data_IF_039928556711
#
_entry.id   IF_039928556711
#
_cell.length_a   1.000
_cell.length_b   1.000
_cell.length_c   1.000
_cell.angle_alpha   90.00
_cell.angle_beta   90.00
_cell.angle_gamma   90.00
#
_symmetry.space_group_name_H-M   'P 1'
#
loop_
_entity.id
_entity.type
_entity.pdbx_description
1 polymer ?
#
# COMPACT_ATOMS: atom_id res chain seq x y z
N UNK A 1 10.02 -16.96 -12.01
CA UNK A 1 9.99 -15.04 -11.47
C UNK A 1 8.73 -14.72 -12.19
N UNK A 2 8.63 -14.75 -13.79
CA UNK A 2 7.07 -14.37 -14.51
C UNK A 2 5.72 -14.48 -13.61
N UNK A 3 5.52 -15.75 -12.93
CA UNK A 3 4.48 -16.25 -12.48
C UNK A 3 4.25 -15.64 -10.89
N UNK A 4 5.32 -15.02 -10.19
CA UNK A 4 5.54 -14.90 -9.43
C UNK A 4 4.94 -13.15 -9.52
N UNK A 5 5.28 -12.35 -10.76
CA UNK A 5 5.28 -11.32 -11.02
C UNK A 5 3.48 -11.01 -11.41
N UNK A 6 3.13 -11.84 -12.40
CA UNK A 6 1.38 -11.92 -12.57
C UNK A 6 1.31 -11.97 -11.51
N UNK A 7 1.11 -12.98 -10.32
CA UNK A 7 0.56 -13.40 -9.58
C UNK A 7 0.37 -11.92 -8.25
N UNK A 8 1.47 -11.00 -7.98
CA UNK A 8 1.92 -9.56 -7.51
C UNK A 8 0.76 -8.97 -8.14
N UNK A 9 0.79 -8.88 -9.88
CA UNK A 9 0.26 -7.59 -11.04
C UNK A 9 -1.10 -7.89 -10.76
N UNK A 10 -1.86 -9.18 -10.34
CA UNK A 10 -3.16 -9.27 -10.01
C UNK A 10 -3.59 -9.19 -8.90
N UNK A 11 -2.95 -9.35 -8.24
CA UNK A 11 -3.18 -8.80 -6.75
C UNK A 11 -3.24 -7.46 -6.71
N UNK A 12 -2.27 -6.56 -6.61
CA UNK A 12 -2.21 -5.13 -6.87
C UNK A 12 -3.29 -4.20 -7.28
N UNK A 13 -3.55 -4.71 -8.60
CA UNK A 13 -4.63 -4.26 -9.16
C UNK A 13 -5.72 -4.58 -8.43
N UNK A 14 -6.21 -5.95 -7.98
CA UNK A 14 -7.48 -6.17 -6.96
C UNK A 14 -7.80 -5.52 -6.03
N UNK A 15 -6.14 -4.70 -5.45
CA UNK A 15 -6.77 -3.95 -4.62
C UNK A 15 -6.83 -2.77 -4.63
N UNK A 16 -5.97 -1.93 -5.69
CA UNK A 16 -6.10 -0.25 -5.63
C UNK A 16 -6.91 0.17 -6.82
N UNK A 17 -7.25 -0.43 -8.15
CA UNK A 17 -8.70 -0.25 -8.39
C UNK A 17 -9.73 -0.11 -7.74
N UNK A 18 -10.05 -0.73 -6.86
CA UNK A 18 -11.04 -0.92 -6.03
C UNK A 18 -11.41 0.41 -4.91
N UNK A 19 -10.17 0.46 -4.74
CA UNK A 19 -9.86 1.61 -3.30
C UNK A 19 -9.64 3.65 -4.15
N UNK A 20 -9.13 3.18 -5.47
CA UNK A 20 -9.31 4.88 -6.00
C UNK A 20 -10.06 5.03 -6.95
N UNK A 21 -10.88 4.24 -7.26
CA UNK A 21 -12.14 4.39 -8.09
C UNK A 21 -13.13 3.76 -7.74
N UNK A 22 -13.26 2.14 -7.36
CA UNK A 22 -14.83 2.36 -7.87
C UNK A 22 -15.44 2.21 -6.28
N UNK A 23 -14.66 1.93 -4.95
CA UNK A 23 -15.23 2.12 -3.81
C UNK A 23 -15.48 3.92 -3.47
N UNK A 24 -15.04 4.83 -4.08
CA UNK A 24 -15.49 5.98 -3.96
C UNK A 24 -16.69 6.25 -4.69
N UNK A 25 -16.81 5.81 -5.87
CA UNK A 25 -18.19 5.40 -6.85
C UNK A 25 -19.14 5.24 -6.17
N UNK A 26 -18.91 3.71 -5.08
CA UNK A 26 -20.20 3.14 -5.10
C UNK A 26 -20.41 3.85 -3.75
N UNK A 27 -19.36 4.43 -2.82
CA UNK A 27 -19.91 5.04 -1.99
C UNK A 27 -21.08 6.69 -1.96
N UNK A 28 -20.47 7.32 -2.98
CA UNK A 28 -21.20 8.50 -3.89
C UNK A 28 -22.42 7.80 -4.02
N UNK A 29 -23.18 6.74 -4.48
CA UNK A 29 -24.01 6.32 -5.10
C UNK A 29 -24.62 5.84 -4.16
N UNK A 30 -24.18 5.26 -2.91
CA UNK A 30 -25.27 4.28 -1.64
C UNK A 30 -25.47 5.65 -0.61
N UNK A 31 -24.36 6.92 -0.42
CA UNK A 31 -24.56 8.05 0.21
C UNK A 31 -23.62 9.21 -0.28
N UNK A 32 -24.48 10.14 -0.90
CA UNK A 32 -24.07 11.36 -1.83
C UNK A 32 -23.54 12.41 -1.03
N UNK A 33 -24.53 12.39 0.62
CA UNK A 33 -24.32 13.73 1.12
C UNK A 33 -23.02 13.15 1.97
N UNK A 34 -23.16 11.71 2.47
CA UNK A 34 -21.83 11.09 3.34
C UNK A 34 -20.89 10.48 2.67
N UNK A 35 -20.40 10.58 1.53
CA UNK A 35 -20.01 9.81 0.76
C UNK A 35 -18.24 9.47 0.94
N UNK A 36 -17.75 10.65 1.99
CA UNK A 36 -16.75 10.50 2.32
C UNK A 36 -16.27 9.28 3.50
N UNK A 37 -17.11 9.74 4.49
CA UNK A 37 -17.55 9.59 5.53
C UNK A 37 -17.54 7.76 5.51
N UNK A 38 -18.64 7.48 4.54
CA UNK A 38 -19.01 5.75 3.42
C UNK A 38 -17.18 5.07 3.60
N UNK A 39 -16.77 6.08 2.71
CA UNK A 39 -15.39 5.54 2.36
C UNK A 39 -14.59 5.24 3.15
N UNK A 40 -14.21 6.33 3.97
CA UNK A 40 -13.14 6.11 5.30
C UNK A 40 -13.62 5.39 6.51
N UNK A 41 -15.43 5.29 6.15
CA UNK A 41 -15.72 3.31 7.28
C UNK A 41 -15.05 2.45 6.51
N UNK A 42 -15.45 2.07 5.46
CA UNK A 42 -15.02 0.83 4.48
C UNK A 42 -13.72 0.68 4.65
N UNK A 43 -12.88 1.55 4.25
CA UNK A 43 -11.76 1.28 3.75
C UNK A 43 -10.48 1.36 5.34
N UNK A 44 -11.10 2.06 6.05
CA UNK A 44 -10.49 2.21 7.39
C UNK A 44 -10.68 0.82 8.26
N UNK A 45 -12.46 0.17 8.03
CA UNK A 45 -12.36 -1.16 8.83
C UNK A 45 -11.50 -2.48 8.37
N UNK A 46 -11.75 -2.12 6.50
CA UNK A 46 -11.36 -3.15 5.57
C UNK A 46 -9.27 -3.02 6.28
N UNK A 47 -8.75 -2.06 6.09
CA UNK A 47 -7.63 -1.61 6.42
C UNK A 47 -7.52 -2.27 7.85
N UNK A 48 -7.96 -2.30 9.00
CA UNK A 48 -7.80 -3.13 10.14
C UNK A 48 -7.51 -4.64 10.08
N UNK A 49 -8.82 -4.92 9.00
CA UNK A 49 -8.79 -6.27 8.84
C UNK A 49 -7.42 -6.32 7.85
N UNK A 50 -7.06 -6.04 7.27
CA UNK A 50 -6.06 -6.44 6.67
C UNK A 50 -4.33 -6.62 7.33
N UNK A 51 -4.97 -5.16 8.72
CA UNK A 51 -3.63 -5.24 9.63
C UNK A 51 -3.47 -6.29 10.37
N UNK A 52 -4.87 -7.07 10.69
CA UNK A 52 -4.31 -8.62 11.09
C UNK A 52 -4.38 -9.48 10.93
N UNK A 53 -4.48 -9.86 9.24
CA UNK A 53 -4.66 -10.52 8.63
C UNK A 53 -3.14 -10.86 8.15
N UNK A 54 -2.48 -10.13 7.54
CA UNK A 54 -1.24 -10.10 7.26
C UNK A 54 -0.54 -11.24 7.82
N UNK A 55 -0.32 -10.22 8.83
CA UNK A 55 1.07 -11.21 9.73
C UNK A 55 0.15 -12.40 10.51
N UNK A 56 -1.08 -12.41 11.10
CA UNK A 56 -2.10 -14.25 10.78
C UNK A 56 -1.81 -14.98 10.10
N UNK A 57 -2.29 -15.11 8.77
CA UNK A 57 -2.00 -15.72 7.45
C UNK A 57 -0.52 -15.77 7.15
N UNK A 58 0.14 -15.27 7.36
CA UNK A 58 1.82 -15.01 6.83
C UNK A 58 2.48 -16.63 8.23
N UNK A 59 1.77 -15.97 9.68
CA UNK A 59 2.53 -16.93 10.79
C UNK A 59 2.36 -18.43 10.73
N UNK A 60 0.72 -18.51 9.73
CA UNK A 60 -0.19 -19.80 9.45
C UNK A 60 0.44 -20.36 8.48
N UNK A 61 0.80 -19.91 7.35
CA UNK A 61 1.54 -20.29 6.29
C UNK A 61 2.59 -20.70 6.15
N UNK A 62 3.56 -20.27 7.64
CA UNK A 62 4.83 -20.93 7.78
C UNK A 62 5.20 -22.33 8.57
N UNK A 63 3.69 -22.44 8.58
CA UNK A 63 3.29 -23.88 9.58
C UNK A 63 3.06 -24.48 8.83
N UNK A 64 2.01 -24.53 7.63
CA UNK A 64 1.44 -25.37 6.82
C UNK A 64 2.39 -26.63 6.67
N UNK A 65 2.10 -27.56 6.78
CA UNK A 65 2.36 -28.74 6.34
C UNK A 65 1.66 -29.41 5.44
N UNK A 66 1.03 -29.16 4.24
CA UNK A 66 0.02 -29.07 3.47
C UNK A 66 0.88 -30.31 2.48
N UNK A 67 0.15 -31.30 1.69
CA UNK A 67 0.54 -32.43 0.66
C UNK A 67 0.59 -31.00 -0.94
N UNK A 68 -0.29 -29.98 -0.83
CA UNK A 68 0.31 -29.42 -1.56
C UNK A 68 0.65 -27.73 -1.76
N UNK A 69 2.12 -27.71 -0.78
CA UNK A 69 3.05 -27.29 -0.44
C UNK A 69 2.47 -26.32 1.01
N UNK A 70 3.42 -25.40 0.92
CA UNK A 70 3.18 -24.43 2.27
C UNK A 70 2.75 -23.09 2.15
N UNK A 71 2.99 -22.78 0.80
CA UNK A 71 2.62 -21.51 -0.10
C UNK A 71 1.22 -21.36 -0.94
N UNK A 72 1.20 -22.40 -1.65
CA UNK A 72 -0.16 -22.47 -2.82
C UNK A 72 -1.24 -22.42 -1.57
N UNK A 73 -1.81 -23.07 -0.60
CA UNK A 73 -3.23 -23.05 -0.55
C UNK A 73 -3.36 -21.47 0.35
N UNK A 74 -2.88 -21.44 0.68
CA UNK A 74 -3.13 -19.71 0.77
C UNK A 74 -2.46 -18.29 0.16
N UNK A 75 -2.33 -18.78 -1.31
CA UNK A 75 -2.27 -18.34 -1.88
C UNK A 75 -3.51 -18.29 -2.77
N UNK A 76 -3.80 -19.49 -2.83
CA UNK A 76 -5.27 -19.75 -3.75
C UNK A 76 -6.59 -19.21 -2.72
N UNK A 77 -6.40 -19.46 -1.48
CA UNK A 77 -7.26 -19.23 -0.36
C UNK A 77 -7.25 -17.59 -0.32
N UNK A 78 -6.75 -17.03 -0.18
CA UNK A 78 -6.43 -15.56 -0.53
C UNK A 78 -7.15 -14.92 -1.87
N UNK A 79 -6.70 -15.68 -2.62
CA UNK A 79 -7.41 -15.17 -4.00
C UNK A 79 -8.50 -15.89 -4.03
N UNK A 80 -9.25 -16.52 -4.24
CA UNK A 80 -10.75 -17.28 -3.86
C UNK A 80 -11.62 -16.20 -2.69
N UNK A 81 -10.74 -15.96 -1.73
CA UNK A 81 -11.47 -15.11 -0.36
C UNK A 81 -11.71 -13.38 -1.10
N UNK A 82 -11.09 -13.20 -1.61
CA UNK A 82 -10.74 -11.59 -2.26
C UNK A 82 -11.39 -11.79 -3.49
N UNK A 83 -11.77 -12.38 -4.26
CA UNK A 83 -12.49 -12.56 -5.62
C UNK A 83 -13.99 -12.41 -4.83
N UNK A 84 -15.07 -13.18 -3.79
CA UNK A 84 -15.39 -14.04 -3.24
C UNK A 84 -15.99 -11.96 -2.53
N UNK A 85 -15.06 -11.48 -1.88
CA UNK A 85 -15.78 -10.32 -1.59
C UNK A 85 -15.39 -9.19 -2.96
N UNK A 86 -14.82 -9.40 -3.97
CA UNK A 86 -15.16 -8.40 -4.89
C UNK A 86 -16.97 -8.44 -5.33
N UNK A 87 -16.92 -10.23 -5.43
CA UNK A 87 -18.11 -10.36 -6.22
C UNK A 87 -19.43 -9.64 -4.94
N UNK A 88 -19.05 -9.64 -3.89
CA UNK A 88 -19.84 -9.52 -3.04
C UNK A 88 -20.56 -7.61 -3.04
N UNK A 89 -18.98 -7.03 -3.27
CA UNK A 89 -19.10 -5.47 -3.37
C UNK A 89 -19.98 -5.29 -5.36
N UNK A 90 -19.58 -5.71 -5.96
CA UNK A 90 -20.34 -6.03 -7.54
C UNK A 90 -22.13 -5.79 -7.43
N UNK A 91 -22.67 -6.17 -6.26
CA UNK A 91 -23.58 -6.20 -5.82
C UNK A 91 -24.14 -5.42 -4.11
N UNK A 92 -23.67 -4.87 -3.52
CA UNK A 92 -23.75 -4.30 -2.34
C UNK A 92 -24.26 -2.87 -2.87
N UNK A 93 -25.54 -3.24 -2.28
CA UNK A 93 -26.27 -2.45 -2.30
C UNK A 93 -26.85 -1.48 -0.73
N UNK A 94 -25.73 -1.70 -0.12
CA UNK A 94 -25.99 -0.87 1.07
C UNK A 94 -24.75 -1.24 2.10
N UNK A 95 -24.08 0.36 2.89
CA UNK A 95 -22.80 0.34 3.23
C UNK A 95 -22.37 -0.62 4.30
N UNK A 96 -23.38 -1.44 4.92
CA UNK A 96 -22.63 -2.69 5.51
C UNK A 96 -22.05 -4.09 4.61
N UNK A 97 -22.96 -4.19 3.65
CA UNK A 97 -22.46 -5.08 2.33
C UNK A 97 -21.18 -4.56 1.98
N UNK A 98 -21.32 -3.48 1.88
CA UNK A 98 -20.19 -2.41 1.35
C UNK A 98 -18.96 -2.87 1.97
N UNK A 99 -18.80 -2.79 3.36
CA UNK A 99 -17.65 -2.98 4.39
C UNK A 99 -17.27 -4.65 4.39
N UNK A 100 -18.42 -5.38 4.46
CA UNK A 100 -18.01 -6.59 4.31
C UNK A 100 -17.49 -7.27 3.77
N UNK A 101 -17.68 -7.01 2.24
CA UNK A 101 -17.02 -7.09 0.78
C UNK A 101 -15.31 -6.58 0.97
N UNK A 102 -15.74 -5.58 1.02
CA UNK A 102 -14.48 -5.00 1.49
C UNK A 102 -13.14 -5.60 2.47
N UNK A 103 -13.70 -5.80 3.49
CA UNK A 103 -13.16 -7.18 4.52
C UNK A 103 -12.99 -8.19 3.86
N UNK A 104 -13.72 -8.47 3.19
CA UNK A 104 -13.19 -10.04 2.19
C UNK A 104 -12.22 -9.81 1.67
N UNK A 105 -11.96 -8.76 0.86
CA UNK A 105 -11.25 -8.15 -0.57
C UNK A 105 -9.93 -7.99 0.48
N UNK A 106 -10.03 -7.87 1.77
CA UNK A 106 -8.63 -7.17 2.69
C UNK A 106 -8.26 -8.45 3.67
N UNK A 107 -9.10 -8.77 3.92
CA UNK A 107 -8.51 -10.36 4.36
C UNK A 107 -8.37 -11.58 3.75
N UNK A 108 -8.94 -11.51 2.30
CA UNK A 108 -7.69 -12.48 1.46
C UNK A 108 -6.76 -12.37 0.75
N UNK A 109 -6.29 -10.80 0.20
CA UNK A 109 -5.36 -10.12 -0.87
C UNK A 109 -4.04 -10.34 0.11
N UNK A 110 -4.46 -9.47 1.26
CA UNK A 110 -3.42 -9.08 2.73
C UNK A 110 -2.91 -11.05 3.02
N UNK A 111 -3.65 -12.16 2.58
CA UNK A 111 -2.89 -13.02 3.33
C UNK A 111 -2.35 -13.88 2.36
N UNK A 112 -2.91 -13.28 0.50
CA UNK A 112 -2.22 -13.87 -0.72
C UNK A 112 -0.81 -13.16 -0.63
N UNK A 113 -0.51 -11.93 -0.33
CA UNK A 113 0.10 -11.20 -0.06
C UNK A 113 1.46 -11.57 0.72
N UNK A 114 1.19 -11.95 1.96
CA UNK A 114 1.86 -12.74 3.04
C UNK A 114 2.61 -13.58 2.37
N UNK A 115 1.40 -14.92 1.83
CA UNK A 115 2.30 -15.91 1.39
C UNK A 115 3.13 -16.01 -0.09
N UNK A 116 2.79 -14.99 -1.16
CA UNK A 116 3.77 -14.58 -1.78
C UNK A 116 4.73 -13.89 -1.87
N UNK A 117 5.10 -12.82 -0.67
CA UNK A 117 6.00 -12.26 -0.42
C UNK A 117 7.22 -13.28 1.04
N UNK A 118 6.20 -14.16 1.30
CA UNK A 118 7.54 -15.45 1.95
C UNK A 118 7.75 -16.04 1.18
N UNK A 119 7.20 -16.79 -0.29
CA UNK A 119 8.18 -17.59 -1.21
C UNK A 119 9.18 -16.74 -1.62
N UNK A 120 9.39 -15.76 -1.62
CA UNK A 120 10.31 -15.11 -2.36
C UNK A 120 11.98 -15.37 -1.31
N UNK A 121 11.84 -15.35 0.14
CA UNK A 121 13.14 -15.89 0.65
C UNK A 121 12.97 -17.73 0.62
N UNK A 122 11.95 -18.23 0.83
CA UNK A 122 12.16 -19.77 0.15
C UNK A 122 12.61 -20.15 -0.87
N UNK A 123 12.58 -19.68 -2.15
CA UNK A 123 12.89 -20.35 -3.06
C UNK A 123 13.63 -19.41 -4.18
N UNK A 124 14.31 -18.29 -3.87
CA UNK A 124 15.21 -17.06 -4.45
C UNK A 124 16.31 -16.95 -3.73
N UNK A 125 17.56 -17.52 -4.57
CA UNK A 125 19.03 -17.66 -4.08
C UNK A 125 18.79 -16.11 -3.33
N UNK A 126 19.94 -15.87 -2.54
CA UNK A 126 20.09 -15.17 -1.84
C UNK A 126 20.55 -13.81 -2.70
N UNK A 127 21.28 -14.24 -4.12
CA UNK A 127 22.33 -13.09 -4.72
C UNK A 127 20.95 -12.52 -5.91
N UNK A 128 19.94 -13.20 -6.06
CA UNK A 128 18.45 -13.00 -6.88
C UNK A 128 17.77 -12.64 -6.26
N UNK A 129 17.48 -12.27 -4.79
CA UNK A 129 16.76 -11.73 -3.83
C UNK A 129 16.25 -10.00 -4.31
N UNK A 130 17.56 -9.11 -4.15
CA UNK A 130 17.08 -8.01 -4.65
C UNK A 130 16.78 -7.94 -5.80
N UNK A 131 16.67 -8.54 -7.23
CA UNK A 131 16.09 -8.92 -8.57
C UNK A 131 14.85 -9.00 -8.27
N UNK A 132 14.45 -9.97 -7.77
CA UNK A 132 13.26 -10.23 -7.26
C UNK A 132 12.39 -9.62 -6.80
N UNK A 133 12.81 -8.73 -5.70
CA UNK A 133 12.07 -7.79 -4.79
C UNK A 133 12.17 -6.65 -5.82
N UNK A 134 12.79 -6.16 -6.52
CA UNK A 134 12.58 -5.24 -7.87
C UNK A 134 11.47 -5.35 -8.32
N UNK A 135 11.49 -6.39 -9.27
CA UNK A 135 10.24 -6.99 -10.18
C UNK A 135 9.16 -7.26 -9.05
N UNK A 136 8.81 -7.42 -7.87
CA UNK A 136 7.78 -7.75 -7.08
C UNK A 136 7.08 -6.27 -7.35
N UNK A 137 8.06 -4.94 -7.10
CA UNK A 137 7.96 -3.46 -6.45
C UNK A 137 7.30 -2.92 -8.02
N UNK A 138 7.59 -3.53 -9.10
CA UNK A 138 7.22 -3.27 -10.24
C UNK A 138 5.73 -3.29 -10.37
N UNK A 139 5.58 -4.81 -9.96
CA UNK A 139 4.25 -5.27 -10.24
C UNK A 139 3.19 -4.71 -9.60
N UNK A 140 3.87 -3.88 -8.24
CA UNK A 140 2.71 -2.99 -7.57
C UNK A 140 2.53 -1.96 -8.17
N UNK A 141 3.44 -0.92 -8.56
CA UNK A 141 3.35 0.28 -9.24
C UNK A 141 2.17 -0.41 -10.87
N UNK A 142 3.04 -1.02 -11.50
CA UNK A 142 2.11 -1.83 -12.52
C UNK A 142 0.29 -1.60 -12.47
N UNK A 143 0.07 -2.78 -11.32
CA UNK A 143 -0.81 -3.20 -10.66
C UNK A 143 -1.71 -1.58 -10.45
N UNK A 144 -1.23 -0.55 -9.37
CA UNK A 144 -1.94 0.04 -9.50
C UNK A 144 -2.27 1.46 -10.72
N UNK A 145 -1.65 1.67 -11.46
CA UNK A 145 -1.76 1.71 -13.16
C UNK A 145 -2.81 1.17 -13.47
N UNK A 146 -2.32 0.03 -13.96
CA UNK A 146 -2.91 -0.91 -15.02
C UNK A 146 -4.80 -1.29 -14.28
N UNK A 147 -4.69 -1.47 -13.10
CA UNK A 147 -6.21 -1.22 -12.51
C UNK A 147 -6.91 -0.34 -12.72
N UNK A 148 -6.14 1.06 -12.69
CA UNK A 148 -7.15 1.99 -12.68
C UNK A 148 -7.62 1.89 -14.39
N UNK A 149 -6.72 1.92 -15.61
CA UNK A 149 -7.29 1.78 -16.60
C UNK A 149 -8.11 0.51 -16.67
N UNK A 150 -8.14 -0.53 -16.31
CA UNK A 150 -8.75 -1.64 -16.58
C UNK A 150 -10.50 -0.64 -16.02
N UNK A 151 -10.68 -0.19 -15.03
CA UNK A 151 -11.65 -0.18 -14.38
C UNK A 151 -12.29 1.44 -14.74
N UNK A 152 -11.57 2.07 -15.91
CA UNK A 152 -11.85 3.60 -16.05
C UNK A 152 -12.04 3.11 -17.67
N UNK A 153 -11.34 2.75 -18.46
CA UNK A 153 -11.47 2.47 -19.87
C UNK A 153 -11.68 1.47 -20.57
N UNK A 154 -11.24 0.04 -20.12
CA UNK A 154 -11.86 -1.33 -20.78
C UNK A 154 -13.15 -1.89 -19.98
N UNK A 155 -12.88 -1.35 -18.80
CA UNK A 155 -14.90 -2.08 -18.24
C UNK A 155 -15.33 -1.16 -17.88
N UNK A 156 -16.83 -1.04 -18.60
CA UNK A 156 -17.99 0.16 -18.02
C UNK A 156 -18.80 -0.26 -16.79
N UNK A 157 -18.82 0.18 -16.15
CA UNK A 157 -19.80 -0.14 -14.62
C UNK A 157 -19.26 -0.59 -13.08
N UNK A 158 -19.58 -0.44 -12.44
CA UNK A 158 -19.31 -0.71 -11.03
C UNK A 158 -19.26 -2.40 -10.71
N UNK A 159 -20.22 -2.75 -11.35
CA UNK A 159 -20.08 -4.33 -11.07
C UNK A 159 -19.05 -5.25 -11.55
N UNK A 160 -19.19 -4.71 -13.21
CA UNK A 160 -18.06 -5.33 -13.97
C UNK A 160 -16.51 -4.88 -13.87
N UNK A 161 -16.66 -4.15 -13.34
CA UNK A 161 -15.43 -3.09 -12.71
C UNK A 161 -14.92 -4.62 -12.01
N UNK A 162 -15.28 -4.73 -10.41
CA UNK A 162 -14.95 -5.69 -9.30
C UNK A 162 -14.79 -6.89 -9.58
N UNK A 163 -15.64 -7.34 -11.22
CA UNK A 163 -15.63 -9.15 -11.83
C UNK A 163 -14.02 -9.09 -12.28
N UNK A 164 -14.30 -7.95 -13.11
CA UNK A 164 -12.71 -8.04 -13.93
C UNK A 164 -12.09 -7.89 -12.63
N UNK A 165 -11.55 -7.20 -11.24
CA UNK A 165 -10.60 -7.43 -10.96
C UNK A 165 -10.61 -8.73 -10.28
N UNK A 166 -11.35 -9.49 -9.64
CA UNK A 166 -12.02 -10.88 -9.58
C UNK A 166 -11.09 -12.04 -9.92
N UNK A 167 -11.83 -11.69 -11.68
CA UNK A 167 -11.28 -12.15 -12.33
C UNK A 167 -9.48 -12.56 -12.76
N UNK A 168 -9.00 -11.49 -12.67
CA UNK A 168 -7.70 -11.13 -12.87
C UNK A 168 -6.58 -11.51 -11.51
N UNK A 169 -7.29 -11.58 -10.54
CA UNK A 169 -6.54 -11.95 -9.42
C UNK A 169 -6.67 -13.28 -9.07
N UNK A 170 -7.32 -13.85 -9.70
CA UNK A 170 -7.76 -15.13 -9.30
C UNK A 170 -6.64 -15.85 -10.36
N UNK A 171 -6.43 -15.66 -12.13
CA UNK A 171 -6.16 -16.03 -13.23
C UNK A 171 -4.59 -15.97 -12.29
N UNK A 172 -4.02 -14.90 -11.92
CA UNK A 172 -2.68 -14.80 -11.76
C UNK A 172 -2.14 -15.83 -10.90
N UNK A 173 -2.94 -15.86 -9.19
CA UNK A 173 -2.77 -16.77 -8.45
C UNK A 173 -3.06 -18.20 -9.07
N UNK A 174 -4.11 -18.79 -9.68
CA UNK A 174 -3.91 -19.87 -10.59
C UNK A 174 -2.72 -20.19 -11.42
N UNK A 175 -2.17 -19.47 -12.10
CA UNK A 175 -1.07 -19.27 -12.99
C UNK A 175 0.16 -19.43 -12.21
N UNK A 176 0.68 -19.01 -11.45
CA UNK A 176 1.36 -18.88 -10.60
C UNK A 176 1.78 -20.66 -9.73
N UNK A 177 0.32 -20.85 -8.63
CA UNK A 177 0.07 -22.30 -8.35
C UNK A 177 0.22 -23.69 -9.39
N UNK A 178 -0.34 -23.19 -10.35
CA UNK A 178 -0.42 -24.56 -11.60
C UNK A 178 1.06 -25.01 -12.14
N UNK A 179 2.09 -23.51 -11.99
CA UNK A 179 3.29 -23.52 -12.67
C UNK A 179 4.49 -23.77 -12.00
N UNK A 180 4.34 -23.14 -10.79
CA UNK A 180 5.25 -23.30 -9.63
C UNK A 180 5.28 -24.54 -8.89
N UNK A 181 6.94 -24.51 -8.27
CA UNK A 181 6.97 -25.64 -7.66
C UNK A 181 6.55 -25.40 -6.22
N UNK A 182 5.73 -25.68 -5.27
CA UNK A 182 5.95 -26.04 -3.70
C UNK A 182 6.31 -26.53 -2.86
N UNK A 183 7.29 -26.59 -2.17
CA UNK A 183 7.86 -27.50 -0.89
C UNK A 183 7.17 -27.76 -0.01
N UNK A 184 6.94 -29.04 0.31
CA UNK A 184 6.16 -29.21 1.83
C UNK A 184 7.47 -29.26 2.79
N UNK A 185 6.73 -28.76 4.19
CA UNK A 185 7.05 -28.36 4.85
C UNK A 185 7.24 -29.79 6.19
N UNK A 186 8.56 -30.33 6.17
CA UNK A 186 8.15 -31.88 7.04
C UNK A 186 7.70 -31.36 8.60
N UNK A 187 7.16 -32.23 9.34
CA UNK A 187 6.30 -31.93 10.19
C UNK A 187 6.97 -31.59 11.75
N UNK A 188 8.47 -32.17 11.26
CA UNK A 188 9.35 -32.19 12.16
C UNK A 188 10.18 -30.65 12.09
N UNK A 189 10.10 -29.98 11.06
CA UNK A 189 10.57 -28.84 10.85
C UNK A 189 9.49 -27.78 11.07
N UNK A 190 8.19 -27.81 11.87
CA UNK A 190 7.53 -26.70 12.06
C UNK A 190 7.71 -25.91 13.01
N UNK A 191 7.92 -24.18 12.60
CA UNK A 191 8.40 -23.34 13.64
C UNK A 191 7.36 -23.51 14.93
N UNK A 192 7.96 -23.18 16.27
CA UNK A 192 7.41 -22.66 17.38
C UNK A 192 7.17 -20.97 16.95
N UNK A 193 5.35 -21.03 17.44
CA UNK A 193 5.17 -19.65 17.34
C UNK A 193 5.81 -19.09 19.07
N UNK A 194 6.45 -18.42 19.15
CA UNK A 194 6.81 -17.39 19.97
C UNK A 194 6.40 -15.93 19.93
N UNK A 195 4.83 -15.56 20.41
CA UNK A 195 4.15 -13.99 20.51
C UNK A 195 4.72 -12.80 21.51
N UNK A 196 5.96 -13.22 22.28
CA UNK A 196 6.52 -12.24 23.19
C UNK A 196 7.87 -11.92 22.62
N UNK A 197 7.94 -12.52 21.49
CA UNK A 197 9.38 -11.96 20.35
C UNK A 197 8.87 -10.88 19.21
N UNK A 198 7.52 -11.00 19.11
CA UNK A 198 7.05 -9.53 18.74
C UNK A 198 7.53 -7.88 19.17
N UNK A 199 7.40 -8.32 19.82
CA UNK A 199 7.71 -6.45 20.60
C UNK A 199 9.19 -5.98 20.64
N UNK A 200 9.50 -5.03 19.69
CA UNK A 200 10.28 -4.08 20.11
C UNK A 200 10.13 -3.18 20.79
N UNK A 201 11.36 -2.67 21.65
CA UNK A 201 10.86 -1.96 23.13
C UNK A 201 11.61 -0.40 22.39
N UNK A 202 10.75 0.45 22.36
CA UNK A 202 11.23 1.99 21.88
C UNK A 202 12.00 2.61 22.45
N UNK A 203 11.89 2.02 23.99
CA UNK A 203 13.60 2.65 25.04
C UNK A 203 14.79 2.09 24.83
N UNK A 204 14.35 1.14 24.67
CA UNK A 204 16.05 0.09 23.89
C UNK A 204 16.57 0.73 23.00
N UNK A 205 15.80 0.71 21.67
CA UNK A 205 16.05 1.12 20.40
C UNK A 205 15.75 2.42 19.96
N UNK A 206 16.16 3.75 20.67
CA UNK A 206 15.12 5.02 19.62
C UNK A 206 15.47 5.03 18.50
N UNK A 207 16.69 4.66 17.93
CA UNK A 207 16.92 4.86 16.45
C UNK A 207 15.91 4.54 15.48
N UNK A 208 15.75 2.90 16.04
CA UNK A 208 14.73 2.47 15.12
C UNK A 208 13.57 3.04 15.51
N UNK A 209 12.79 3.48 17.05
CA UNK A 209 11.65 4.21 16.87
C UNK A 209 11.12 5.15 16.35
N UNK A 210 12.23 6.46 16.24
CA UNK A 210 12.54 7.62 15.50
C UNK A 210 12.41 7.15 14.11
N UNK A 211 12.82 6.53 13.38
CA UNK A 211 13.08 6.05 11.85
C UNK A 211 11.51 5.27 11.59
N UNK A 212 10.76 4.34 12.54
CA UNK A 212 9.48 3.72 12.21
C UNK A 212 8.71 4.48 12.63
N UNK A 213 8.68 6.07 13.36
CA UNK A 213 8.08 6.97 13.48
C UNK A 213 7.68 8.15 12.28
N UNK A 214 9.17 8.03 11.69
CA UNK A 214 9.56 9.10 10.21
C UNK A 214 8.73 8.28 9.24
N UNK A 215 9.05 6.55 9.11
CA UNK A 215 8.24 6.07 7.82
C UNK A 215 6.85 5.67 8.10
N UNK A 216 6.06 5.87 9.15
CA UNK A 216 4.73 5.62 9.70
C UNK A 216 4.00 7.88 9.11
N UNK A 217 4.90 8.55 9.37
CA UNK A 217 4.24 10.35 9.10
C UNK A 217 4.72 9.93 7.52
N UNK A 218 5.68 9.19 6.62
CA UNK A 218 5.62 9.41 5.40
C UNK A 218 4.34 8.59 5.03
N UNK A 219 4.01 7.88 5.00
CA UNK A 219 3.32 6.92 4.41
C UNK A 219 1.75 7.28 4.69
N UNK A 220 1.87 8.05 6.32
CA UNK A 220 0.60 8.95 6.35
C UNK A 220 0.09 10.47 5.33
N UNK A 221 0.95 10.78 5.38
CA UNK A 221 1.08 12.05 4.58
C UNK A 221 0.87 11.79 3.22
N UNK A 222 1.62 10.58 2.65
CA UNK A 222 1.26 10.22 1.04
C UNK A 222 -0.36 9.52 0.87
N UNK A 223 -1.04 8.99 1.92
CA UNK A 223 -2.13 8.07 1.76
C UNK A 223 -3.19 9.22 1.92
N UNK A 224 -3.32 10.73 2.74
CA UNK A 224 -4.12 11.97 2.85
C UNK A 224 -3.73 12.43 1.77
N UNK A 225 -2.42 12.35 0.53
CA UNK A 225 -2.26 12.91 -0.63
C UNK A 225 -3.41 12.53 -1.87
N UNK A 226 -3.21 10.92 -1.79
CA UNK A 226 -4.01 10.32 -2.46
C UNK A 226 -5.06 9.97 -2.43
N UNK A 227 -5.91 9.04 -1.29
CA UNK A 227 -6.91 8.32 -1.58
C UNK A 227 -8.22 9.25 -1.64
N UNK A 228 -8.47 10.45 -1.34
CA UNK A 228 -9.41 10.99 -1.62
C UNK A 228 -9.51 12.19 -2.78
N UNK A 229 -8.45 11.82 -3.59
CA UNK A 229 -8.23 12.66 -4.84
C UNK A 229 -9.36 12.22 -5.93
N UNK A 230 -9.90 11.35 -6.08
CA UNK A 230 -11.16 11.19 -6.83
C UNK A 230 -12.07 12.21 -6.91
N UNK A 231 -12.54 12.33 -5.41
CA UNK A 231 -13.27 13.23 -4.65
C UNK A 231 -12.94 14.82 -5.09
N UNK A 232 -11.88 15.10 -4.69
CA UNK A 232 -11.61 16.58 -4.74
C UNK A 232 -11.35 17.26 -6.28
N UNK A 233 -11.11 16.16 -7.09
CA UNK A 233 -11.27 16.58 -8.56
C UNK A 233 -12.58 16.50 -8.98
N UNK A 234 -13.76 16.26 -8.36
CA UNK A 234 -15.31 16.46 -8.86
C UNK A 234 -15.76 17.17 -7.94
N UNK A 235 -15.38 17.54 -6.50
CA UNK A 235 -15.99 18.88 -5.61
C UNK A 235 -15.54 19.89 -5.54
N UNK A 236 -13.82 19.97 -5.72
CA UNK A 236 -12.99 21.32 -5.83
C UNK A 236 -12.96 21.89 -7.18
N UNK A 237 -12.14 20.55 -7.75
CA UNK A 237 -11.96 21.04 -9.17
C UNK A 237 -12.98 21.16 -10.34
N UNK A 238 -13.79 20.49 -10.18
CA UNK A 238 -15.40 20.25 -11.03
C UNK A 238 -14.90 19.48 -12.27
N UNK A 239 -13.69 18.92 -12.25
CA UNK A 239 -12.99 18.30 -13.39
C UNK A 239 -14.22 17.85 -14.12
N UNK A 240 -14.49 17.98 -16.00
CA UNK A 240 -15.80 17.16 -16.18
C UNK A 240 -15.40 16.15 -16.30
N UNK A 241 -14.56 15.06 -15.81
CA UNK A 241 -14.73 13.32 -15.84
C UNK A 241 -13.52 13.29 -14.87
N UNK A 242 -13.75 13.10 -13.65
CA UNK A 242 -12.58 12.89 -12.08
C UNK A 242 -12.14 11.64 -12.74
N UNK A 243 -12.88 10.70 -12.75
CA UNK A 243 -12.08 9.30 -12.98
C UNK A 243 -10.56 9.31 -14.20
N UNK A 244 -11.23 10.42 -15.37
CA UNK A 244 -9.63 10.36 -16.30
C UNK A 244 -8.69 11.42 -15.21
N UNK A 245 -9.54 12.29 -15.12
CA UNK A 245 -8.66 13.36 -14.36
C UNK A 245 -7.72 12.40 -13.23
N UNK A 246 -8.04 11.62 -12.42
CA UNK A 246 -7.40 10.70 -11.79
C UNK A 246 -6.53 9.99 -12.27
N UNK A 247 -7.21 9.31 -13.24
CA UNK A 247 -6.20 8.30 -14.43
C UNK A 247 -4.78 9.35 -14.89
N UNK A 248 -5.03 10.63 -14.91
CA UNK A 248 -4.12 11.03 -15.49
C UNK A 248 -3.21 11.21 -14.61
N UNK A 249 -3.71 12.03 -13.32
CA UNK A 249 -3.08 12.29 -12.25
C UNK A 249 -2.36 11.22 -11.28
N UNK A 250 -2.53 9.66 -11.67
CA UNK A 250 -1.82 8.84 -11.13
C UNK A 250 -1.03 8.17 -11.97
N UNK A 251 -0.93 8.17 -13.61
CA UNK A 251 0.22 7.82 -14.44
C UNK A 251 1.07 8.68 -14.24
N UNK A 252 0.94 10.12 -14.06
CA UNK A 252 1.89 10.57 -13.56
C UNK A 252 2.60 11.31 -12.06
N UNK A 253 2.13 10.82 -11.61
CA UNK A 253 2.43 9.96 -10.41
C UNK A 253 2.93 8.92 -10.26
N UNK A 254 3.04 7.61 -10.76
CA UNK A 254 3.56 6.27 -11.08
C UNK A 254 4.83 6.42 -11.87
N UNK A 255 4.85 7.39 -12.81
CA UNK A 255 6.12 7.45 -13.60
C UNK A 255 7.19 8.68 -12.61
N UNK A 256 6.51 9.66 -12.08
CA UNK A 256 7.63 10.47 -11.27
C UNK A 256 8.00 9.21 -10.09
N UNK A 257 7.16 8.65 -9.61
CA UNK A 257 7.69 7.25 -8.44
C UNK A 257 8.72 6.75 -8.65
N UNK A 258 8.87 6.03 -10.08
CA UNK A 258 10.13 5.38 -10.57
C UNK A 258 11.18 6.01 -10.78
N UNK A 259 11.52 7.32 -11.59
CA UNK A 259 12.40 8.47 -11.29
C UNK A 259 12.50 9.14 -10.05
N UNK A 260 12.05 9.57 -9.19
CA UNK A 260 12.57 9.54 -7.87
C UNK A 260 13.17 8.50 -6.84
N UNK A 261 12.36 7.24 -7.36
CA UNK A 261 13.27 6.09 -7.10
C UNK A 261 14.67 5.47 -7.43
N UNK A 262 14.54 5.93 -8.83
CA UNK A 262 16.39 5.92 -9.36
C UNK A 262 17.31 6.75 -9.19
N UNK A 263 16.65 7.92 -9.19
CA UNK A 263 17.56 8.87 -8.84
C UNK A 263 18.09 9.28 -7.45
N UNK A 264 17.10 8.81 -6.62
CA UNK A 264 17.42 9.26 -5.10
C UNK A 264 18.22 8.18 -4.26
N UNK A 265 17.45 6.65 -5.20
CA UNK A 265 18.35 5.14 -4.80
C UNK A 265 20.06 5.34 -5.38
N UNK A 266 20.18 5.73 -6.67
CA UNK A 266 21.37 5.51 -7.05
C UNK A 266 22.46 6.31 -6.35
N UNK A 267 22.28 7.87 -6.12
CA UNK A 267 22.81 8.78 -5.61
C UNK A 267 23.13 8.33 -3.87
N UNK A 268 22.50 8.09 -3.25
CA UNK A 268 21.93 7.38 -1.86
C UNK A 268 23.06 6.12 -2.02
N UNK A 269 23.23 5.44 -2.76
CA UNK A 269 23.93 4.38 -3.01
C UNK A 269 25.80 4.74 -3.04
N UNK A 270 25.90 5.97 -4.20
CA UNK A 270 27.01 6.09 -4.17
C UNK A 270 27.48 7.03 -3.05
N UNK A 271 26.88 8.01 -2.20
CA UNK A 271 26.85 8.71 -1.25
C UNK A 271 27.24 7.95 0.36
N UNK A 272 26.28 6.59 0.43
CA UNK A 272 26.36 6.30 1.34
C UNK A 272 25.37 6.71 2.57
N UNK A 273 25.20 7.97 2.32
CA UNK A 273 24.00 9.16 3.17
C UNK A 273 22.72 8.83 2.61
N UNK A 274 21.89 8.33 3.89
CA UNK A 274 20.52 8.17 3.70
C UNK A 274 19.35 9.22 3.69
N UNK A 275 19.70 9.67 5.21
CA UNK A 275 18.83 11.11 5.68
C UNK A 275 18.55 12.24 4.72
N UNK A 276 19.94 12.66 4.26
CA UNK A 276 19.66 13.72 3.45
C UNK A 276 18.37 13.52 2.41
N UNK A 277 18.62 12.20 1.57
CA UNK A 277 17.29 12.23 0.70
C UNK A 277 16.19 11.91 1.36
N UNK A 278 16.00 11.02 2.64
CA UNK A 278 14.52 11.58 3.34
C UNK A 278 14.40 12.74 3.65
N UNK A 279 15.05 13.74 3.96
CA UNK A 279 14.62 14.89 4.40
C UNK A 279 14.34 15.80 2.92
N UNK A 280 15.16 15.59 1.99
CA UNK A 280 14.93 16.25 0.04
C UNK A 280 13.32 15.80 0.11
N UNK A 281 12.77 14.18 0.13
CA UNK A 281 11.71 13.67 -0.17
C UNK A 281 10.46 13.95 0.71
N UNK A 282 11.01 14.12 1.79
CA UNK A 282 9.50 14.87 2.35
C UNK A 282 9.45 16.37 2.13
N UNK A 283 10.71 17.18 1.98
CA UNK A 283 10.04 18.83 1.67
C UNK A 283 9.32 18.65 0.60
N UNK A 284 9.62 17.58 -0.40
CA UNK A 284 9.18 17.93 -2.22
C UNK A 284 7.30 17.33 -2.12
N UNK A 285 7.49 16.05 -1.22
CA UNK A 285 6.49 15.88 -0.58
C UNK A 285 5.33 17.24 -0.33
N UNK A 286 5.80 17.66 0.64
CA UNK A 286 5.03 18.53 1.96
C UNK A 286 4.99 20.11 0.64
N UNK A 287 6.05 20.20 -0.23
CA UNK A 287 5.56 21.20 -0.97
C UNK A 287 4.62 20.76 -2.17
N UNK A 288 4.31 19.28 -2.23
CA UNK A 288 3.55 19.44 -3.10
C UNK A 288 1.66 19.36 -3.01
N UNK A 289 2.01 18.88 -1.55
CA UNK A 289 0.44 19.37 -0.53
C UNK A 289 0.75 20.49 -0.40
N UNK A 290 1.26 21.26 -0.17
CA UNK A 290 1.06 22.90 0.52
C UNK A 290 0.89 23.48 -1.31
N UNK A 291 1.21 23.01 -2.31
CA UNK A 291 0.76 23.53 -3.62
C UNK A 291 -0.94 23.39 -3.60
N UNK A 292 -1.49 22.13 -3.59
CA UNK A 292 -3.36 22.12 -3.11
C UNK A 292 -3.54 22.87 -2.08
N UNK A 293 -3.21 23.21 -1.13
CA UNK A 293 -3.55 23.93 0.21
C UNK A 293 -3.79 25.57 -0.68
N UNK A 294 -2.84 25.85 -1.51
CA UNK A 294 -2.79 27.32 -2.03
C UNK A 294 -3.32 27.43 -3.24
N UNK A 295 -3.53 26.57 -4.16
CA UNK A 295 -3.76 26.60 -5.43
C UNK A 295 -4.94 25.33 -5.54
N UNK A 296 -6.34 24.74 -5.07
CA UNK A 296 -6.75 23.77 -5.50
C UNK A 296 -7.05 23.79 -6.73
N UNK A 297 -6.60 23.51 -8.16
CA UNK A 297 -6.82 23.81 -8.78
C UNK A 297 -6.45 22.66 -9.93
N UNK A 298 -6.88 22.54 -11.11
CA UNK A 298 -6.54 21.26 -12.04
C UNK A 298 -4.95 21.15 -12.44
N UNK A 299 -4.49 22.31 -13.15
CA UNK A 299 -3.45 23.00 -13.17
C UNK A 299 -2.38 22.75 -12.17
N UNK A 300 -2.36 22.72 -10.46
CA UNK A 300 -1.64 22.74 -9.62
C UNK A 300 -1.77 21.33 -9.29
N UNK A 301 -3.15 20.56 -9.29
CA UNK A 301 -2.79 19.02 -9.37
C UNK A 301 -2.12 18.29 -10.02
N UNK A 302 -2.14 18.67 -12.02
CA UNK A 302 -0.92 18.25 -12.79
C UNK A 302 0.49 18.49 -12.02
N UNK A 303 0.49 19.23 -11.48
CA UNK A 303 2.18 19.61 -10.92
C UNK A 303 2.71 18.99 -9.88
N UNK A 304 1.43 18.98 -8.87
CA UNK A 304 1.64 18.33 -7.23
C UNK A 304 1.63 16.31 -7.64
N UNK A 305 0.44 15.92 -8.58
CA UNK A 305 1.00 14.94 -8.56
C UNK A 305 2.49 14.30 -9.06
N UNK A 306 3.00 14.71 -9.44
CA UNK A 306 4.55 14.10 -9.96
C UNK A 306 5.17 14.68 -8.98
N UNK A 307 4.99 16.00 -8.69
CA UNK A 307 6.26 15.89 -7.12
C UNK A 307 5.75 15.53 -6.25
N UNK A 308 4.76 14.66 -5.77
CA UNK A 308 4.54 13.78 -4.65
C UNK A 308 5.19 12.52 -5.40
N UNK A 309 4.74 12.14 -6.17
CA UNK A 309 5.66 10.78 -6.96
C UNK A 309 7.08 10.95 -6.50
N UNK A 310 7.78 11.52 -7.24
CA UNK A 310 9.13 11.80 -7.10
C UNK A 310 9.78 11.80 -5.41
N UNK A 311 8.91 12.46 -4.59
CA UNK A 311 9.17 12.58 -3.49
C UNK A 311 9.02 11.24 -2.78
N UNK A 312 8.06 10.50 -2.59
CA UNK A 312 7.44 9.55 -1.88
C UNK A 312 8.82 8.45 -2.74
N UNK A 313 8.30 7.81 -4.14
CA UNK A 313 9.46 7.12 -4.82
C UNK A 313 11.10 7.22 -4.27
N UNK A 314 11.48 9.04 -4.28
CA UNK A 314 12.87 9.69 -3.67
C UNK A 314 13.32 8.47 -2.33
N UNK A 315 11.75 8.71 -1.59
CA UNK A 315 11.97 8.08 -0.16
C UNK A 315 11.85 6.50 -0.17
N UNK A 316 10.91 5.76 -0.53
CA UNK A 316 11.03 4.69 -0.68
C UNK A 316 12.19 3.72 -1.19
N UNK A 317 12.85 3.87 -2.25
CA UNK A 317 14.07 3.68 -2.43
C UNK A 317 15.41 3.72 -1.20
N UNK A 318 14.90 4.77 -0.67
CA UNK A 318 15.84 4.64 0.58
C UNK A 318 15.82 4.50 1.80
N UNK A 319 14.42 4.11 2.26
CA UNK A 319 13.56 3.51 3.54
C UNK A 319 13.64 2.29 3.78
N UNK A 320 14.52 1.37 3.12
CA UNK A 320 14.50 0.37 3.55
C UNK A 320 15.82 -0.02 3.82
N UNK A 321 16.80 0.28 3.42
CA UNK A 321 18.71 0.63 3.46
C UNK A 321 18.24 1.36 5.15
N UNK A 322 17.52 2.28 5.36
CA UNK A 322 17.59 3.08 6.70
C UNK A 322 16.82 2.25 7.46
N UNK A 323 15.98 1.86 7.86
CA UNK A 323 15.51 0.92 8.08
C UNK A 323 16.13 -0.45 8.80
N UNK A 324 16.80 -0.92 7.83
CA UNK A 324 17.58 -1.94 8.00
C UNK A 324 18.92 -2.02 8.98
N UNK A 325 19.40 -0.49 8.92
CA UNK A 325 20.88 0.14 9.47
C UNK A 325 19.97 -0.04 11.02
N UNK A 326 19.18 0.53 11.34
CA UNK A 326 18.59 0.69 12.90
C UNK A 326 18.12 -0.47 13.16
N UNK A 327 17.71 -1.62 12.57
CA UNK A 327 17.38 -2.64 12.97
C UNK A 327 18.15 -3.14 14.38
N UNK A 328 17.35 -4.23 15.61
CA UNK A 328 18.44 -3.84 16.85
C UNK A 328 19.34 -5.30 16.74
N UNK A 329 19.23 -6.13 15.78
CA UNK A 329 19.71 -7.43 15.83
C UNK A 329 19.78 -8.40 14.41
N UNK A 330 21.13 -9.02 13.97
CA UNK A 330 20.83 -9.69 13.11
C UNK A 330 19.76 -10.70 13.01
N UNK A 331 19.64 -11.46 14.12
CA UNK A 331 19.15 -12.57 14.60
C UNK A 331 16.89 -12.64 14.65
N UNK A 332 16.74 -11.49 14.55
CA UNK A 332 15.63 -10.83 14.68
C UNK A 332 15.08 -10.06 13.55
N UNK A 333 15.21 -10.68 12.54
CA UNK A 333 15.02 -9.61 11.57
C UNK A 333 13.63 -9.79 10.80
N UNK A 334 13.12 -11.41 10.71
CA UNK A 334 11.71 -11.25 10.83
C UNK A 334 11.25 -10.38 11.49
N UNK A 335 10.56 -10.67 12.54
CA UNK A 335 10.34 -10.02 13.38
C UNK A 335 10.09 -8.15 13.22
N UNK A 336 11.48 -7.58 13.41
CA UNK A 336 11.33 -6.66 12.84
C UNK A 336 11.30 -6.22 11.75
N UNK A 337 11.08 -6.97 10.96
CA UNK A 337 10.40 -6.72 9.63
C UNK A 337 8.90 -6.40 9.60
N UNK A 338 8.46 -7.40 10.51
CA UNK A 338 7.03 -7.54 10.78
C UNK A 338 6.67 -6.14 11.42
N UNK A 339 7.28 -5.72 12.40
CA UNK A 339 7.27 -4.38 13.14
C UNK A 339 7.33 -2.85 12.49
N UNK A 340 7.79 -3.02 11.14
CA UNK A 340 8.59 -2.50 10.09
C UNK A 340 6.91 -2.29 9.05
N UNK A 341 6.54 -3.15 8.17
CA UNK A 341 4.97 -3.69 8.04
C UNK A 341 3.68 -3.07 8.51
N UNK A 342 3.78 -2.79 9.85
CA UNK A 342 2.35 -2.28 10.56
C UNK A 342 2.90 -0.37 10.33
N UNK A 343 4.12 -0.22 9.99
CA UNK A 343 4.34 1.47 9.71
C UNK A 343 3.90 1.63 8.45
N UNK A 344 3.34 0.76 7.49
CA UNK A 344 3.73 0.65 6.28
C UNK A 344 1.85 0.70 6.17
N UNK A 345 1.23 -0.34 7.06
CA UNK A 345 0.27 -1.03 6.68
C UNK A 345 -0.68 0.28 7.16
N UNK A 346 -0.55 0.50 9.05
CA UNK A 346 -1.35 1.28 9.50
C UNK A 346 -1.74 2.90 9.41
N UNK A 347 -1.09 3.51 8.52
CA UNK A 347 -1.67 4.69 7.87
C UNK A 347 -2.90 4.36 7.25
N UNK A 348 -2.50 3.67 6.10
CA UNK A 348 -4.12 3.53 5.44
C UNK A 348 -5.21 3.16 5.98
N UNK A 349 -5.06 2.46 7.61
CA UNK A 349 -6.30 2.90 8.60
C UNK A 349 -6.72 4.22 9.45
N UNK A 350 -5.64 4.67 9.58
CA UNK A 350 -5.48 5.56 10.10
C UNK A 350 -5.95 7.06 9.79
N UNK A 351 -5.95 7.46 7.90
CA UNK A 351 -5.05 7.98 6.83
C UNK A 351 -7.54 8.35 6.56
N UNK A 352 -7.99 7.21 6.37
CA UNK A 352 -9.04 7.40 5.92
C UNK A 352 -10.20 7.12 7.66
N UNK A 353 -9.75 6.98 8.22
CA UNK A 353 -10.73 7.00 9.90
C UNK A 353 -10.71 8.69 10.49
N UNK A 354 -9.43 9.45 10.06
CA UNK A 354 -8.91 10.67 10.42
C UNK A 354 -9.80 11.85 9.46
N UNK A 355 -9.85 11.04 7.80
CA UNK A 355 -10.40 12.20 6.61
C UNK A 355 -11.46 12.84 7.12
N UNK A 356 -12.89 12.20 7.83
CA UNK A 356 -14.08 12.51 7.42
C UNK A 356 -13.87 13.65 8.82
N UNK A 357 -13.08 13.57 9.50
CA UNK A 357 -12.79 14.42 10.88
C UNK A 357 -11.98 15.93 10.82
N UNK A 358 -11.26 15.88 9.79
CA UNK A 358 -10.42 16.39 8.73
C UNK A 358 -11.12 17.43 8.13
N UNK A 359 -12.07 16.83 7.20
CA UNK A 359 -12.48 17.52 6.04
C UNK A 359 -13.57 18.40 6.87
N UNK A 360 -14.52 17.83 7.89
CA UNK A 360 -15.44 18.86 8.79
C UNK A 360 -14.81 19.72 9.44
N UNK A 361 -13.57 19.79 10.43
CA UNK A 361 -13.10 20.73 11.28
C UNK A 361 -12.30 21.25 10.78
N UNK A 362 -11.53 21.14 9.57
CA UNK A 362 -9.96 21.85 9.02
C UNK A 362 -10.24 22.48 7.65
N UNK A 363 -11.28 22.51 7.32
CA UNK A 363 -11.54 23.92 6.08
C UNK A 363 -11.64 22.93 4.68
N UNK A 364 -12.25 21.26 4.82
CA UNK A 364 -12.53 20.88 3.66
C UNK A 364 -10.71 20.28 3.15
N UNK A 365 -11.50 19.58 1.87
CA UNK A 365 -9.78 19.23 1.33
C UNK A 365 -8.34 20.20 1.53
N UNK A 366 -8.78 21.40 1.35
CA UNK A 366 -7.30 21.79 1.97
C UNK A 366 -6.92 21.54 3.44
N UNK A 367 -7.65 21.74 4.43
CA UNK A 367 -7.31 21.11 5.67
C UNK A 367 -6.64 19.74 5.29
N UNK A 368 -7.11 18.96 4.36
CA UNK A 368 -6.40 17.35 4.32
C UNK A 368 -5.18 17.50 3.65
N UNK A 369 -4.87 18.17 3.05
CA UNK A 369 -3.46 18.84 2.06
C UNK A 369 -2.82 19.36 3.54
N UNK A 370 -3.19 20.32 3.61
CA UNK A 370 -2.10 20.82 5.00
C UNK A 370 -1.94 19.76 6.24
N UNK A 371 -2.89 19.23 6.39
CA UNK A 371 -2.43 17.88 7.20
C UNK A 371 -1.38 16.47 6.75
N UNK A 372 -1.57 16.41 5.42
CA UNK A 372 -0.71 15.71 4.65
C UNK A 372 1.07 16.43 4.38
N UNK A 373 0.54 18.04 4.03
CA UNK A 373 2.28 18.38 4.35
C UNK A 373 2.55 18.29 6.13
N UNK A 374 1.57 18.41 6.76
CA UNK A 374 2.28 18.51 8.16
C UNK A 374 2.49 17.19 8.59
N UNK A 375 2.33 15.95 8.60
CA UNK A 375 2.55 14.67 8.53
C UNK A 375 3.76 14.61 7.82
N UNK A 376 4.60 15.03 6.74
CA UNK A 376 5.73 15.02 5.90
C UNK A 376 6.65 15.60 5.92
N UNK A 377 6.43 16.61 6.99
CA UNK A 377 6.91 18.05 7.41
C UNK A 377 7.47 16.95 8.56
N UNK A 378 6.58 17.03 9.28
CA UNK A 378 7.40 15.82 10.54
C UNK A 378 7.77 14.46 10.77
N UNK A 379 7.97 13.93 9.33
CA UNK A 379 8.61 12.87 9.19
C UNK A 379 9.78 13.25 8.69
N UNK A 380 10.41 14.58 8.30
CA UNK A 380 11.72 14.67 7.78
C UNK A 380 12.22 15.72 9.65
N UNK A 381 11.38 16.45 10.38
CA UNK A 381 12.24 16.58 11.98
C UNK A 381 12.62 14.87 12.36
N UNK A 382 11.08 14.07 12.60
CA UNK A 382 12.08 12.60 13.18
C UNK A 382 12.98 12.26 12.73
N UNK A 383 13.20 12.05 11.29
CA UNK A 383 14.63 11.09 10.75
C UNK A 383 15.56 11.98 11.00
N UNK A 384 16.18 13.37 11.61
CA UNK A 384 17.36 14.18 12.07
C UNK A 384 17.51 13.72 13.39
N UNK A 385 16.31 12.99 13.83
CA UNK A 385 16.76 12.45 15.90
C UNK A 385 17.24 10.70 15.53
N UNK A 386 17.26 10.09 14.18
CA UNK A 386 17.88 8.86 14.23
C UNK A 386 19.49 9.37 14.19
N UNK A 387 20.59 8.93 15.13
CA UNK A 387 21.75 9.26 15.16
C UNK A 387 22.59 8.16 14.62
N UNK A 388 22.09 6.67 14.31
CA UNK A 388 23.27 5.77 14.03
C UNK A 388 23.22 5.88 12.53
N UNK A 389 22.66 6.44 11.71
CA UNK A 389 22.59 6.61 10.15
C UNK A 389 22.94 8.01 9.59
N UNK A 390 23.93 8.22 8.71
CA UNK A 390 24.52 9.16 8.26
C UNK A 390 23.51 10.01 7.09
#
# INVERSE_FOLDING_TARGET
>A
MTWLFLANLGLWLAIYAPIQVLLPQQAELLDAAGKEAVFGLVTGVGALVALVANPLIGLSSDRTTSRFGRRHPWTLAGAATGAVGLAVLSSASSVGVMVLGWCLVQAGLNGMLASLTSAVPDRVPVRQRAKVGGLVGISQMLGTVLGAVVVTVLVSGLAAGYLACAALVVAGACAFVLITPDARLPRADRPVLRWRELWVSPRRHPDFAWAWCAHFMINLGNAFGTLYLLYFLGDVVRHPSPEDGLLVLMLLYGVALAIGAFAAGARSDRTGRRKPYVLVSAAVMAAAALLLVAWPTWTAALVAAPLLGVGFGGYWAVALALLTQVLPAASDRAKDLGVLNIANSLPQVVAPLLTTFVLASLGGYRGLFAVSAFATLCAAVLVTRVRSVA
#
